data_IF_653482894354
#
_entry.id   IF_653482894354
#
_cell.length_a   1.000
_cell.length_b   1.000
_cell.length_c   1.000
_cell.angle_alpha   90.00
_cell.angle_beta   90.00
_cell.angle_gamma   90.00
#
_symmetry.space_group_name_H-M   'P 1'
#
loop_
_entity.id
_entity.type
_entity.pdbx_description
1 polymer ?
#
# COMPACT_ATOMS: atom_id res chain seq x y z
N UNK A 1 -11.90 26.07 16.41
CA UNK A 1 -11.07 25.00 16.27
C UNK A 1 -9.88 25.28 17.02
N UNK A 2 -9.84 24.25 18.28
CA UNK A 2 -8.28 24.46 18.44
C UNK A 2 -7.15 24.86 18.18
N UNK A 3 -5.97 25.34 18.55
CA UNK A 3 -5.00 26.05 17.88
C UNK A 3 -4.14 24.69 17.65
N UNK A 4 -4.24 23.50 18.39
CA UNK A 4 -3.98 21.84 17.95
C UNK A 4 -4.46 21.17 16.89
N UNK A 5 -5.78 21.66 16.89
CA UNK A 5 -6.31 20.82 16.15
C UNK A 5 -5.89 21.78 14.78
N UNK A 6 -5.71 22.57 14.72
CA UNK A 6 -5.25 23.31 13.35
C UNK A 6 -3.74 22.81 12.81
N UNK A 7 -3.22 22.30 13.85
CA UNK A 7 -1.62 21.93 13.59
C UNK A 7 -1.97 20.48 13.23
N UNK A 8 -2.03 19.30 13.60
CA UNK A 8 -3.12 18.32 13.38
C UNK A 8 -3.14 17.89 11.97
N UNK A 9 -4.24 18.79 11.89
CA UNK A 9 -4.94 19.39 10.40
C UNK A 9 -4.20 19.12 9.49
N UNK A 10 -2.97 20.51 9.41
CA UNK A 10 -1.89 20.61 8.87
C UNK A 10 -0.78 19.51 7.90
N UNK A 11 -0.56 18.97 9.43
CA UNK A 11 0.35 17.97 9.12
C UNK A 11 -0.38 16.61 8.18
N UNK A 12 -1.65 16.61 8.97
CA UNK A 12 -2.79 15.38 7.96
C UNK A 12 -2.26 15.51 6.35
N UNK A 13 -2.81 17.14 6.17
CA UNK A 13 -2.78 17.15 5.04
C UNK A 13 -1.32 17.37 4.03
N UNK A 14 -0.24 17.59 4.81
CA UNK A 14 0.88 17.52 4.41
C UNK A 14 1.52 15.60 4.32
N UNK A 15 1.41 14.97 5.57
CA UNK A 15 1.41 13.73 5.68
C UNK A 15 0.46 12.58 5.18
N UNK A 16 -0.53 13.00 4.90
CA UNK A 16 -1.26 12.26 4.79
C UNK A 16 -1.90 11.81 6.34
N UNK A 17 -2.90 10.93 6.21
CA UNK A 17 -3.56 10.89 7.29
C UNK A 17 -3.72 9.40 7.82
N UNK A 18 -4.02 9.10 8.77
CA UNK A 18 -3.91 7.57 9.21
C UNK A 18 -4.20 6.67 7.95
N UNK A 19 -3.44 5.04 7.67
CA UNK A 19 -3.99 3.98 6.38
C UNK A 19 -5.17 3.65 7.62
N UNK A 20 -6.36 4.20 6.45
CA UNK A 20 -7.58 3.07 6.96
C UNK A 20 -7.71 1.85 6.45
N UNK A 21 -7.77 0.98 7.24
CA UNK A 21 -8.17 -0.49 6.89
C UNK A 21 -9.64 -0.78 7.08
N UNK A 22 -10.22 -1.07 5.72
CA UNK A 22 -11.73 -1.86 5.96
C UNK A 22 -11.51 -3.21 6.75
N UNK A 23 -12.24 -3.44 7.43
CA UNK A 23 -11.93 -4.72 8.55
C UNK A 23 -11.67 -6.08 7.34
N UNK A 24 -10.83 -6.55 8.06
CA UNK A 24 -9.83 -7.46 7.44
C UNK A 24 -8.95 -7.76 6.11
N UNK A 25 -8.40 -6.36 6.00
CA UNK A 25 -7.48 -5.59 5.20
C UNK A 25 -6.47 -5.07 6.18
N UNK A 26 -5.19 -5.92 5.72
CA UNK A 26 -3.59 -5.22 6.42
C UNK A 26 -2.71 -4.95 5.46
N UNK A 27 -1.84 -4.03 5.88
CA UNK A 27 -0.95 -3.48 4.78
C UNK A 27 0.65 -4.80 5.54
N UNK A 28 -0.15 -6.44 5.71
CA UNK A 28 1.25 -7.53 5.59
C UNK A 28 1.71 -7.87 4.76
N UNK A 29 2.66 -8.47 4.40
CA UNK A 29 3.41 -9.31 3.29
C UNK A 29 2.20 -10.13 2.86
N UNK A 30 1.61 -11.07 3.82
CA UNK A 30 0.85 -12.04 3.50
C UNK A 30 -0.69 -11.48 2.91
N UNK A 31 -0.85 -10.90 3.39
CA UNK A 31 -2.27 -10.29 2.85
C UNK A 31 -1.87 -9.19 1.12
N UNK A 32 -0.58 -8.85 1.49
CA UNK A 32 -0.43 -8.41 0.03
C UNK A 32 -0.15 -9.34 -1.30
N UNK A 33 0.74 -10.35 -0.57
CA UNK A 33 0.65 -12.11 -1.18
C UNK A 33 -0.74 -12.22 -1.79
N UNK A 34 -1.46 -13.00 -1.17
CA UNK A 34 -2.83 -13.29 -1.57
C UNK A 34 -3.43 -12.38 -2.05
N UNK A 35 -3.56 -11.32 -1.81
CA UNK A 35 -4.05 -10.29 -3.05
C UNK A 35 -4.09 -9.97 -4.14
N UNK A 36 -2.73 -10.13 -4.47
CA UNK A 36 -1.87 -9.73 -5.98
C UNK A 36 -1.66 -10.94 -6.38
N UNK A 37 -2.21 -12.10 -5.85
CA UNK A 37 -2.37 -13.19 -6.45
C UNK A 37 -3.84 -13.43 -7.41
N UNK A 38 -5.01 -13.07 -6.68
CA UNK A 38 -5.63 -12.71 -7.42
C UNK A 38 -5.81 -12.16 -8.81
N UNK A 39 -4.98 -11.67 -9.12
CA UNK A 39 -4.37 -10.80 -10.40
C UNK A 39 -3.29 -11.64 -11.39
N UNK A 40 -2.78 -12.82 -10.43
CA UNK A 40 -2.31 -13.53 -11.27
C UNK A 40 -0.74 -13.47 -10.98
N UNK A 41 -0.41 -12.33 -10.32
CA UNK A 41 0.87 -11.51 -9.92
C UNK A 41 1.27 -12.60 -8.13
N UNK A 42 2.67 -12.97 -8.54
CA UNK A 42 2.93 -14.03 -7.45
C UNK A 42 4.26 -12.94 -6.94
N UNK A 43 4.09 -13.10 -5.74
CA UNK A 43 4.84 -12.27 -4.46
C UNK A 43 5.55 -13.40 -3.64
N UNK A 44 6.69 -13.19 -3.54
CA UNK A 44 7.76 -14.16 -2.30
C UNK A 44 8.62 -13.00 -2.12
N UNK A 45 8.78 -13.88 -0.59
CA UNK A 45 9.56 -13.20 0.60
C UNK A 45 10.68 -14.23 0.18
N UNK A 46 11.85 -13.63 0.19
CA UNK A 46 13.35 -14.35 -0.28
C UNK A 46 14.48 -13.49 0.72
N UNK A 47 15.03 -14.30 1.82
CA UNK A 47 15.78 -13.75 2.36
C UNK A 47 15.28 -12.46 2.77
N UNK A 48 14.35 -11.85 3.58
CA UNK A 48 13.83 -10.26 4.02
C UNK A 48 13.03 -9.77 2.88
N UNK A 49 13.40 -9.91 1.31
CA UNK A 49 13.18 -9.07 0.34
C UNK A 49 12.26 -9.63 -0.30
N UNK A 50 11.11 -8.73 -0.83
CA UNK A 50 10.30 -9.03 -1.47
C UNK A 50 10.36 -9.04 -2.66
N UNK A 51 10.09 -10.36 -3.94
CA UNK A 51 10.16 -10.21 -5.33
C UNK A 51 8.47 -10.59 -5.72
N UNK A 52 8.38 -10.28 -6.97
CA UNK A 52 7.76 -10.52 -7.82
C UNK A 52 7.98 -11.19 -9.08
N UNK A 53 7.33 -12.40 -9.77
CA UNK A 53 7.57 -12.22 -10.83
C UNK A 53 6.80 -12.02 -12.25
N UNK A 54 8.00 -11.41 -12.78
CA UNK A 54 7.96 -10.63 -14.32
C UNK A 54 8.53 -11.66 -14.78
N UNK A 55 7.23 -12.34 -16.21
CA UNK A 55 7.41 -13.14 -16.86
C UNK A 55 7.53 -14.41 -16.41
N UNK A 56 9.68 -14.59 -16.54
CA UNK A 56 9.80 -15.65 -16.05
C UNK A 56 10.93 -15.77 -15.31
N UNK A 57 11.18 -14.71 -14.66
CA UNK A 57 12.15 -13.90 -13.95
C UNK A 57 11.85 -13.42 -12.69
N UNK A 58 12.36 -13.67 -11.39
CA UNK A 58 11.78 -13.00 -10.20
C UNK A 58 12.59 -11.50 -9.82
N UNK A 59 12.12 -10.77 -9.94
CA UNK A 59 12.65 -9.31 -9.66
C UNK A 59 12.07 -9.28 -8.56
N UNK A 60 13.39 -8.10 -7.93
CA UNK A 60 12.97 -7.60 -6.57
C UNK A 60 12.79 -6.08 -6.44
N UNK A 61 11.45 -6.29 -5.48
CA UNK A 61 10.89 -5.30 -4.66
C UNK A 61 11.30 -4.67 -3.40
N UNK A 62 11.28 -3.56 -2.90
CA UNK A 62 11.03 -3.12 -1.99
C UNK A 62 9.47 -3.29 -0.93
N UNK A 63 9.18 -3.00 -0.13
CA UNK A 63 8.31 -2.93 0.70
C UNK A 63 7.13 -2.01 0.04
N UNK A 64 7.67 -0.48 -0.02
CA UNK A 64 7.02 0.58 -0.46
C UNK A 64 6.48 0.35 -1.69
N UNK A 65 7.12 -0.31 -2.66
CA UNK A 65 6.86 -0.68 -3.99
C UNK A 65 5.75 -1.75 -4.11
N UNK A 66 5.95 -2.77 -3.11
CA UNK A 66 4.63 -3.62 -3.35
C UNK A 66 3.49 -3.07 -3.19
N UNK A 67 3.28 -2.04 -1.98
CA UNK A 67 1.95 -1.64 -1.58
C UNK A 67 1.88 -0.82 -2.10
N UNK A 68 2.27 -0.21 -3.07
CA UNK A 68 1.94 1.19 -4.16
C UNK A 68 1.59 0.11 -5.78
N UNK A 69 2.03 -1.12 -5.79
CA UNK A 69 1.52 -2.06 -6.91
C UNK A 69 -0.02 -2.81 -6.20
N UNK A 70 -0.12 -2.75 -4.47
CA UNK A 70 -1.53 -3.28 -4.24
C UNK A 70 -2.43 -2.26 -4.18
N UNK A 71 -1.96 -1.17 -4.09
CA UNK A 71 -3.09 0.64 -4.45
C UNK A 71 -3.47 0.37 -5.52
N UNK A 72 -2.18 0.39 -6.73
CA UNK A 72 -2.95 0.64 -8.14
C UNK A 72 -4.00 -0.60 -8.22
N UNK A 73 -3.78 -1.54 -8.02
CA UNK A 73 -4.86 -2.82 -8.12
C UNK A 73 -6.35 -2.43 -7.32
N UNK A 74 -6.21 -1.80 -6.10
CA UNK A 74 -6.99 -1.08 -5.36
C UNK A 74 -8.10 -0.57 -5.64
N UNK A 75 -7.41 0.84 -6.54
CA UNK A 75 -7.77 1.75 -7.43
C UNK A 75 -8.28 1.49 -8.38
N UNK A 76 -8.22 0.60 -9.14
CA UNK A 76 -8.68 -0.53 -10.34
C UNK A 76 -10.24 -1.05 -10.05
N UNK A 77 -9.61 -1.36 -8.71
CA UNK A 77 -11.30 -2.15 -8.18
C UNK A 77 -12.11 -0.92 -7.54
N UNK A 78 -12.27 -0.01 -7.64
CA UNK A 78 -13.21 1.21 -6.75
C UNK A 78 -12.52 1.11 -5.31
N UNK A 79 -11.53 0.55 -4.96
CA UNK A 79 -11.14 0.43 -3.68
C UNK A 79 -10.26 1.75 -2.94
N UNK A 80 -10.23 1.88 -1.66
CA UNK A 80 -9.29 2.91 -1.22
C UNK A 80 -8.20 2.59 -1.27
N UNK A 81 -7.08 3.28 -1.45
CA UNK A 81 -5.23 2.56 -1.29
C UNK A 81 -5.16 2.44 -0.17
N UNK A 82 -4.09 1.67 0.59
CA UNK A 82 -3.54 1.29 1.54
C UNK A 82 -2.59 2.30 1.78
N UNK A 83 -2.16 3.22 1.48
CA UNK A 83 -1.50 4.10 1.43
C UNK A 83 -2.37 5.59 1.62
N UNK A 84 -2.40 6.29 2.39
CA UNK A 84 -3.25 7.49 2.81
C UNK A 84 -2.65 8.41 1.68
N UNK A 85 -3.49 8.80 0.55
CA UNK A 85 -3.14 10.00 -0.29
C UNK A 85 -2.78 11.14 0.66
N UNK A 86 -1.13 11.46 0.47
CA UNK A 86 -0.49 12.43 0.32
C UNK A 86 -0.80 13.76 -0.39
N UNK A 87 -1.49 14.54 -0.11
CA UNK A 87 -1.72 15.40 -1.01
C UNK A 87 -0.58 16.23 -1.72
N UNK A 88 -0.16 16.07 -3.08
CA UNK A 88 1.64 16.78 -3.17
C UNK A 88 0.73 17.76 -3.28
N UNK A 89 1.79 19.09 -2.45
CA UNK A 89 1.82 20.24 -2.93
C UNK A 89 2.94 20.24 -4.40
#
# INVERSE_FOLDING_TARGET
MSPEANLIQDWINRHGGPRRFEPGVRASFYHARDYLEKFGIRLHLHDGRCRILDGKRWRRLSWPEVVKLVDQHRIAEGLEPLKPKAVRQ
#
